data_IF_125723124529
#
_entry.id   IF_125723124529
#
_cell.length_a   1.000
_cell.length_b   1.000
_cell.length_c   1.000
_cell.angle_alpha   90.00
_cell.angle_beta   90.00
_cell.angle_gamma   90.00
#
_symmetry.space_group_name_H-M   'P 1'
#
loop_
_entity.id
_entity.type
_entity.pdbx_description
1 polymer ?
#
# COMPACT_ATOMS: atom_id res chain seq x y z
N UNK A 1 -4.60 -12.64 -8.17
CA UNK A 1 -2.87 -13.32 -7.45
C UNK A 1 -3.10 -12.88 -6.35
N UNK A 2 -1.88 -13.37 -5.56
CA UNK A 2 -1.84 -12.85 -4.60
C UNK A 2 -0.32 -13.32 -4.18
N UNK A 3 0.14 -12.18 -3.17
CA UNK A 3 1.36 -12.24 -3.01
C UNK A 3 2.16 -11.28 -1.52
N UNK A 4 3.24 -11.91 -1.12
CA UNK A 4 3.43 -11.25 0.35
C UNK A 4 4.66 -10.66 0.40
N UNK A 5 4.55 -9.46 0.83
CA UNK A 5 6.38 -8.71 0.97
C UNK A 5 6.87 -8.40 2.42
N UNK A 6 7.30 -8.45 2.85
CA UNK A 6 8.06 -8.38 4.45
C UNK A 6 9.46 -7.26 4.17
N UNK A 7 9.31 -6.28 5.23
CA UNK A 7 10.86 -5.30 5.18
C UNK A 7 10.42 -4.97 6.76
N UNK A 8 11.71 -5.03 7.40
CA UNK A 8 12.21 -4.56 8.71
C UNK A 8 12.48 -3.11 8.61
N UNK A 9 11.93 -2.17 9.42
CA UNK A 9 12.28 -0.88 9.68
C UNK A 9 12.51 -0.67 11.25
N UNK A 10 13.69 -0.34 11.06
CA UNK A 10 14.32 0.48 12.28
C UNK A 10 13.27 1.92 13.29
N UNK A 11 12.27 1.25 13.50
CA UNK A 11 11.14 2.51 13.71
C UNK A 11 10.22 1.69 14.56
N UNK A 12 9.67 2.13 15.76
CA UNK A 12 8.46 1.56 16.24
C UNK A 12 7.22 1.25 15.43
N UNK A 13 6.52 0.87 16.08
CA UNK A 13 4.96 0.08 15.44
C UNK A 13 4.48 1.40 14.96
N UNK A 14 4.42 2.39 16.21
CA UNK A 14 3.36 3.82 16.09
C UNK A 14 4.05 4.58 15.09
N UNK A 15 5.23 4.98 15.08
CA UNK A 15 6.21 5.36 13.97
C UNK A 15 5.55 5.11 12.33
N UNK A 16 5.67 3.59 12.08
CA UNK A 16 5.62 2.82 11.06
C UNK A 16 3.84 3.27 11.01
N UNK A 17 3.32 3.08 11.68
CA UNK A 17 1.56 3.15 10.90
C UNK A 17 1.28 4.46 11.24
N UNK A 18 1.78 5.24 11.96
CA UNK A 18 1.26 6.68 11.62
C UNK A 18 1.50 7.34 10.50
N UNK A 19 3.05 7.47 9.48
CA UNK A 19 3.24 7.58 8.42
C UNK A 19 2.42 6.73 6.97
N UNK A 20 2.30 5.51 7.58
CA UNK A 20 1.73 4.45 6.69
C UNK A 20 0.00 5.12 6.60
N UNK A 21 -0.84 5.28 7.41
CA UNK A 21 -2.02 5.39 7.51
C UNK A 21 -2.44 6.90 6.97
N UNK A 22 -0.93 7.72 6.81
CA UNK A 22 -1.35 9.00 6.23
C UNK A 22 -1.35 8.82 4.61
N UNK A 23 -2.65 8.53 4.14
CA UNK A 23 -2.07 7.85 2.61
C UNK A 23 -1.86 8.83 1.40
N UNK A 24 -2.07 10.15 2.25
CA UNK A 24 -1.15 11.54 1.21
C UNK A 24 0.70 11.30 1.37
N UNK A 25 0.70 10.57 1.79
CA UNK A 25 2.22 10.21 2.25
C UNK A 25 2.44 9.01 0.85
N UNK A 26 1.71 8.53 0.06
CA UNK A 26 1.76 7.39 -1.04
C UNK A 26 2.74 7.40 -1.95
N UNK A 27 2.78 9.17 -2.58
CA UNK A 27 3.35 9.32 -3.54
C UNK A 27 4.83 9.33 -3.58
N UNK A 28 5.35 9.61 -1.73
CA UNK A 28 6.57 10.03 -1.48
C UNK A 28 7.04 8.47 -1.78
N UNK A 29 6.96 7.11 -1.39
CA UNK A 29 7.23 5.83 -1.43
C UNK A 29 6.84 5.18 -2.28
N UNK A 30 5.72 5.74 -3.10
CA UNK A 30 5.19 5.02 -4.69
C UNK A 30 5.33 5.78 -5.80
N UNK A 31 6.34 5.88 -6.26
CA UNK A 31 6.75 6.60 -7.51
C UNK A 31 5.34 6.49 -8.73
N UNK A 32 4.84 5.74 -8.80
CA UNK A 32 3.71 5.15 -9.81
C UNK A 32 2.81 6.24 -9.45
N UNK A 33 2.65 6.68 -8.18
CA UNK A 33 1.34 7.45 -8.04
C UNK A 33 2.24 8.95 -7.55
N UNK A 34 1.43 9.88 -8.31
CA UNK A 34 1.40 11.36 -8.42
C UNK A 34 0.66 12.24 -7.49
N UNK A 35 -0.79 11.70 -6.57
CA UNK A 35 -1.26 12.52 -5.92
C UNK A 35 -2.32 11.82 -4.90
N UNK A 36 -2.25 11.40 -3.80
CA UNK A 36 -2.96 10.83 -3.23
C UNK A 36 -4.01 11.73 -2.39
N UNK A 37 -5.55 11.40 -2.55
CA UNK A 37 -6.23 12.82 -1.64
C UNK A 37 -7.68 12.02 -1.13
N UNK A 38 -7.93 12.30 0.27
CA UNK A 38 -9.09 12.40 1.36
C UNK A 38 -10.10 12.93 0.17
N UNK A 39 -11.16 11.74 0.20
CA UNK A 39 -12.42 12.54 -0.62
C UNK A 39 -13.63 12.05 0.25
N UNK A 40 -13.35 11.20 1.46
CA UNK A 40 -14.47 11.42 2.83
C UNK A 40 -14.15 12.53 4.34
N UNK A 41 -14.93 12.74 4.54
CA UNK A 41 -14.79 13.81 6.23
C UNK A 41 -14.61 13.46 6.95
N UNK A 42 -13.82 13.68 7.89
CA UNK A 42 -13.09 13.17 9.68
C UNK A 42 -11.88 12.39 9.33
N UNK A 43 -11.67 12.03 10.44
CA UNK A 43 -10.21 11.18 10.93
C UNK A 43 -10.32 9.86 10.15
N UNK A 44 -9.19 9.58 9.57
CA UNK A 44 -8.80 8.11 9.29
C UNK A 44 -9.23 7.38 9.94
N UNK A 45 -9.95 5.86 9.40
CA UNK A 45 -10.57 4.75 9.83
C UNK A 45 -11.44 3.91 8.89
N UNK A 46 -12.31 3.16 9.26
CA UNK A 46 -12.82 1.97 8.56
C UNK A 46 -13.69 3.07 7.69
N UNK A 47 -13.75 2.59 6.20
CA UNK A 47 -15.00 3.62 5.73
C UNK A 47 -14.34 4.64 5.30
N UNK A 48 -13.29 5.39 5.52
CA UNK A 48 -12.42 6.52 5.01
C UNK A 48 -12.32 5.90 3.29
N UNK A 49 -12.44 7.13 2.56
CA UNK A 49 -12.27 6.78 1.18
C UNK A 49 -11.18 7.83 0.27
N UNK A 50 -10.73 7.36 -0.64
CA UNK A 50 -9.69 8.10 -1.50
C UNK A 50 -9.81 8.15 -3.10
N UNK A 51 -8.74 8.93 -3.59
CA UNK A 51 -8.69 9.07 -4.95
C UNK A 51 -7.15 9.36 -5.24
N UNK A 52 -6.65 8.82 -6.19
CA UNK A 52 -5.53 8.97 -6.48
C UNK A 52 -4.99 9.08 -8.11
N UNK A 53 -3.71 9.25 -8.26
CA UNK A 53 -3.50 9.59 -9.77
C UNK A 53 -2.39 9.12 -9.97
N UNK A 54 -2.46 8.16 -10.32
CA UNK A 54 -1.63 7.20 -11.58
C UNK A 54 -0.92 7.74 -12.37
N UNK A 55 0.57 7.41 -12.73
CA UNK A 55 1.29 7.43 -13.82
C UNK A 55 1.79 6.40 -14.42
N UNK A 56 1.91 5.34 -14.09
CA UNK A 56 2.62 4.14 -14.11
C UNK A 56 1.44 2.88 -14.35
N UNK A 57 1.54 1.61 -14.96
CA UNK A 57 2.11 1.95 -16.63
C UNK A 57 1.39 3.11 -17.05
N UNK A 58 -0.02 3.66 -17.16
CA UNK A 58 -0.34 4.35 -18.05
C UNK A 58 -1.59 4.94 -16.87
N UNK A 59 -1.80 6.64 -17.34
CA UNK A 59 -2.56 7.32 -16.38
C UNK A 59 -3.44 6.89 -15.98
N UNK A 60 -4.54 6.63 -14.62
CA UNK A 60 -5.26 6.38 -14.67
C UNK A 60 -5.48 7.01 -13.16
N UNK A 61 -7.08 7.52 -13.08
CA UNK A 61 -7.56 7.75 -11.42
C UNK A 61 -8.29 6.90 -10.94
N UNK A 62 -7.68 6.76 -9.45
CA UNK A 62 -8.12 5.25 -8.94
C UNK A 62 -9.06 5.39 -7.71
N UNK A 63 -9.39 4.68 -6.85
CA UNK A 63 -10.59 4.95 -5.72
C UNK A 63 -10.26 3.75 -4.85
N UNK A 64 -9.69 3.78 -3.75
CA UNK A 64 -9.32 3.16 -2.67
C UNK A 64 -10.60 3.18 -1.55
N UNK A 65 -10.67 2.30 -0.34
CA UNK A 65 -11.30 2.73 1.33
C UNK A 65 -10.47 1.79 1.62
N UNK A 66 -10.58 2.40 3.25
CA UNK A 66 -9.81 1.92 4.21
C UNK A 66 -11.06 0.52 4.56
N UNK A 67 -10.86 -0.63 4.49
CA UNK A 67 -11.50 -1.41 5.65
C UNK A 67 -11.08 -2.14 6.45
N UNK A 68 -9.98 -2.09 7.23
CA UNK A 68 -9.30 -2.43 8.37
C UNK A 68 -8.51 -1.86 9.06
N UNK A 69 -8.43 -0.90 10.52
CA UNK A 69 -7.92 0.10 10.69
C UNK A 69 -7.67 -0.09 12.14
N UNK A 70 -6.41 -0.83 12.63
CA UNK A 70 -5.83 -1.23 14.09
C UNK A 70 -5.13 -0.37 14.37
N UNK A 71 -4.57 0.84 15.30
CA UNK A 71 -3.84 1.60 15.05
C UNK A 71 -2.32 0.69 15.70
N UNK A 72 -1.26 0.81 15.29
CA UNK A 72 -0.24 0.52 15.52
C UNK A 72 0.21 -0.89 14.89
N UNK A 73 -1.14 -1.79 14.34
CA UNK A 73 -1.25 -3.37 14.12
C UNK A 73 -1.68 -3.56 13.03
N UNK A 74 -2.31 -2.85 11.95
CA UNK A 74 -3.16 -3.39 10.86
C UNK A 74 -4.18 -2.45 10.74
N UNK A 75 -3.48 -2.31 8.99
CA UNK A 75 -4.51 -1.37 7.53
C UNK A 75 -4.51 -2.06 6.58
N UNK A 76 -5.89 -2.32 6.40
CA UNK A 76 -6.45 -2.34 5.00
C UNK A 76 -6.96 -1.60 4.30
N UNK A 77 -6.70 -1.73 3.09
CA UNK A 77 -7.41 -0.99 2.01
C UNK A 77 -7.82 -1.89 1.09
N UNK A 78 -8.92 -1.69 0.18
CA UNK A 78 -9.31 -2.08 -0.79
C UNK A 78 -9.99 -1.02 -2.16
N UNK A 79 -9.77 -1.37 -3.32
CA UNK A 79 -9.84 -0.75 -4.74
C UNK A 79 -9.01 -0.67 -5.87
N UNK A 80 -9.06 -0.04 -6.12
CA UNK A 80 -8.06 0.21 -8.00
C UNK A 80 -6.63 0.14 -7.37
N UNK A 81 -5.96 -1.05 -8.44
CA UNK A 81 -4.82 -0.37 -7.95
C UNK A 81 -3.99 -0.86 -9.77
N UNK A 82 -4.24 0.05 -10.71
CA UNK A 82 -3.39 -0.06 -12.00
C UNK A 82 -4.70 -0.83 -12.44
N UNK A 83 -3.82 -1.76 -13.25
CA UNK A 83 -4.58 -3.03 -14.27
C UNK A 83 -5.72 -3.85 -13.00
N UNK A 84 -5.59 -3.86 -11.80
CA UNK A 84 -6.16 -4.73 -10.91
C UNK A 84 -6.84 -4.04 -10.24
N UNK A 85 -7.42 -5.01 -9.38
CA UNK A 85 -8.12 -4.50 -7.93
C UNK A 85 -8.58 -5.44 -7.18
N UNK A 86 -8.33 -5.02 -6.05
CA UNK A 86 -8.73 -6.16 -4.56
C UNK A 86 -8.08 -5.37 -3.19
N UNK A 87 -7.27 -5.90 -2.61
CA UNK A 87 -6.98 -5.44 -1.37
C UNK A 87 -5.76 -5.50 -0.96
N UNK A 88 -5.20 -4.35 -0.54
CA UNK A 88 -3.54 -4.97 0.17
C UNK A 88 -3.47 -4.73 1.89
N UNK A 89 -3.13 -5.16 2.59
CA UNK A 89 -3.08 -5.29 3.67
C UNK A 89 -1.65 -5.08 4.51
N UNK A 90 -1.81 -4.27 5.33
CA UNK A 90 -0.17 -3.84 6.16
C UNK A 90 -0.37 -4.33 7.64
N UNK A 91 0.45 -5.38 7.82
CA UNK A 91 0.59 -5.92 9.46
C UNK A 91 1.93 -5.52 10.04
N UNK A 92 1.60 -4.96 11.28
CA UNK A 92 3.00 -4.25 11.76
C UNK A 92 3.62 -5.03 13.39
N UNK A 93 4.56 -5.71 13.13
CA UNK A 93 5.16 -6.89 14.33
C UNK A 93 6.09 -6.44 14.77
N UNK A 94 6.46 -5.90 16.51
CA UNK A 94 7.39 -4.99 16.65
C UNK A 94 8.08 -6.33 17.13
N UNK A 95 9.60 -6.17 16.46
CA UNK A 95 10.42 -7.05 16.72
C UNK A 95 11.60 -6.16 17.54
N UNK A 96 12.83 -6.92 17.61
CA UNK A 96 14.07 -6.26 18.46
C UNK A 96 14.49 -5.15 17.60
N UNK A 97 14.22 -3.69 18.02
CA UNK A 97 15.26 -2.81 17.15
C UNK A 97 14.41 -2.12 16.16
N UNK A 98 13.26 -2.77 15.75
CA UNK A 98 11.98 -1.80 15.15
C UNK A 98 10.63 -2.54 14.65
N UNK A 99 10.32 -2.48 13.73
CA UNK A 99 8.97 -3.35 13.20
C UNK A 99 9.38 -4.22 11.90
N UNK A 100 8.32 -5.04 11.90
CA UNK A 100 8.34 -5.86 10.34
C UNK A 100 7.23 -5.93 9.77
N UNK A 101 7.21 -5.23 8.57
CA UNK A 101 5.95 -4.64 7.94
C UNK A 101 5.59 -5.47 6.84
N UNK A 102 4.43 -6.35 7.41
CA UNK A 102 3.78 -7.36 5.97
C UNK A 102 2.78 -6.64 5.18
N UNK A 103 3.26 -6.78 3.86
CA UNK A 103 1.99 -6.71 3.14
C UNK A 103 1.37 -7.60 1.95
N UNK A 104 0.67 -7.93 2.13
CA UNK A 104 -0.20 -9.08 1.66
C UNK A 104 -1.26 -8.32 0.69
N UNK A 105 -0.69 -8.86 -0.51
CA UNK A 105 -1.84 -8.58 -1.81
C UNK A 105 -2.69 -9.47 -2.12
N UNK A 106 -3.92 -9.38 -2.51
CA UNK A 106 -4.88 -10.14 -3.22
C UNK A 106 -5.93 -9.67 -4.37
N UNK A 107 -5.19 -9.42 -5.27
CA UNK A 107 -5.67 -8.86 -6.65
C UNK A 107 -6.17 -9.89 -7.70
N UNK A 108 -7.28 -8.85 -8.22
CA UNK A 108 -7.56 -9.75 -9.74
C UNK A 108 -7.70 -8.55 -10.82
N UNK A 109 -7.18 -9.39 -11.93
CA UNK A 109 -7.08 -8.06 -13.15
C UNK A 109 -8.27 -7.81 -13.37
N UNK A 110 -8.36 -6.66 -13.85
CA UNK A 110 -9.56 -6.07 -14.57
C UNK A 110 -9.66 -6.19 -16.40
N UNK A 111 -10.50 -6.75 -16.76
CA UNK A 111 -11.01 -7.26 -17.87
C UNK A 111 -10.24 -8.42 -18.29
N UNK A 112 -9.34 -8.78 -19.68
CA UNK A 112 -9.03 -9.64 -20.62
C UNK A 112 -7.10 -9.89 -20.07
N UNK A 113 -6.91 -8.98 -19.24
CA UNK A 113 -5.55 -9.35 -18.59
C UNK A 113 -5.43 -10.32 -17.84
N UNK A 114 -6.32 -10.87 -17.40
CA UNK A 114 -6.10 -11.79 -16.11
C UNK A 114 -5.45 -13.16 -16.78
N UNK A 115 -5.06 -12.98 -18.25
CA UNK A 115 -4.62 -14.46 -19.15
C UNK A 115 -3.28 -14.53 -18.89
N UNK A 116 -2.71 -12.96 -18.29
CA UNK A 116 -1.07 -12.93 -18.58
C UNK A 116 -0.59 -12.78 -17.05
N UNK A 117 -1.41 -13.49 -16.19
CA UNK A 117 -1.14 -13.66 -14.79
C UNK A 117 0.22 -14.21 -13.95
N UNK A 118 0.79 -15.12 -14.26
CA UNK A 118 2.05 -15.48 -13.87
C UNK A 118 2.97 -14.66 -13.96
N UNK A 119 3.46 -13.82 -15.09
CA UNK A 119 4.86 -12.84 -15.56
C UNK A 119 4.06 -11.58 -14.49
N UNK A 120 2.67 -11.10 -14.62
CA UNK A 120 2.23 -10.16 -14.47
C UNK A 120 2.26 -9.99 -12.20
N UNK A 121 2.39 -10.91 -12.03
CA UNK A 121 2.06 -11.25 -10.24
C UNK A 121 3.70 -10.87 -9.88
N UNK A 122 4.80 -11.61 -10.45
CA UNK A 122 6.23 -11.31 -10.63
C UNK A 122 6.58 -9.57 -10.15
N UNK A 123 6.00 -9.34 -11.09
CA UNK A 123 6.22 -7.75 -11.35
C UNK A 123 5.83 -6.87 -10.40
N UNK A 124 4.22 -7.46 -10.14
CA UNK A 124 3.59 -6.23 -9.24
C UNK A 124 4.31 -6.71 -7.76
N UNK A 125 4.09 -7.70 -7.83
CA UNK A 125 5.65 -8.02 -6.34
C UNK A 125 6.25 -7.55 -5.88
N UNK A 126 7.63 -7.46 -6.89
CA UNK A 126 8.81 -6.31 -7.04
C UNK A 126 8.69 -5.13 -6.74
N UNK A 127 7.25 -4.56 -7.80
CA UNK A 127 7.20 -3.40 -7.79
C UNK A 127 6.48 -2.65 -5.94
N UNK A 128 6.27 -3.33 -5.77
CA UNK A 128 5.68 -3.47 -4.03
C UNK A 128 6.56 -3.63 -3.40
N UNK A 129 7.50 -4.47 -3.24
CA UNK A 129 8.78 -4.72 -2.79
C UNK A 129 9.47 -3.64 -2.46
N UNK A 130 9.94 -3.11 -3.72
CA UNK A 130 10.80 -1.61 -3.97
C UNK A 130 9.97 -0.94 -3.53
N UNK A 131 8.91 -0.35 -3.32
CA UNK A 131 7.82 0.50 -2.89
C UNK A 131 8.32 0.68 -1.28
N UNK A 132 8.40 -0.83 -0.92
CA UNK A 132 8.18 -1.37 0.77
C UNK A 132 9.97 -0.63 1.41
N UNK A 133 11.12 -1.02 0.53
CA UNK A 133 12.37 -0.47 0.36
C UNK A 133 12.15 0.76 0.52
N UNK A 134 11.30 1.80 -0.42
CA UNK A 134 12.06 3.12 -0.29
C UNK A 134 10.80 3.82 0.94
N UNK A 135 10.64 3.27 1.37
CA UNK A 135 9.03 3.84 2.45
C UNK A 135 10.14 3.36 3.94
N UNK A 136 10.82 2.41 3.99
CA UNK A 136 11.96 2.12 4.75
C UNK A 136 13.72 2.96 4.69
N UNK A 137 13.55 2.97 3.91
CA UNK A 137 14.60 4.32 3.84
C UNK A 137 14.00 5.66 4.25
N UNK A 138 12.93 6.17 3.92
CA UNK A 138 12.56 7.33 4.38
C UNK A 138 11.69 7.55 5.86
N UNK A 139 11.52 6.00 6.45
CA UNK A 139 11.30 6.40 7.87
C UNK A 139 13.07 5.98 8.55
N UNK A 140 13.65 5.14 8.35
CA UNK A 140 14.95 5.48 8.74
C UNK A 140 15.55 6.49 8.84
N UNK A 141 15.09 7.72 7.31
CA UNK A 141 16.32 8.81 7.55
C UNK A 141 15.80 9.96 8.21
N UNK A 142 14.62 9.58 8.64
CA UNK A 142 13.87 10.88 9.53
C UNK A 142 14.74 11.36 10.70
#
# INVERSE_FOLDING_TARGET
MQFVNTVTIRRSTSEVFAYLARFENVPRWNYAIAETRQTSGGPVGVGTTYTQRRTLPRPSEERFEVIEFVPDTRLAIRGDLGPFEGTLTYRLDAVPGGTRLTNEAHLAAKGLLGMAAPLATSRVREAVGSNLGELKSILEHR
#
